data_IF_837475009649
#
_entry.id   IF_837475009649
#
_cell.length_a   1.000
_cell.length_b   1.000
_cell.length_c   1.000
_cell.angle_alpha   90.00
_cell.angle_beta   90.00
_cell.angle_gamma   90.00
#
_symmetry.space_group_name_H-M   'P 1'
#
loop_
_entity.id
_entity.type
_entity.pdbx_description
1 polymer ?
#
# COMPACT_ATOMS: atom_id res chain seq x y z
N UNK A 1 13.88 -0.74 -8.85
CA UNK A 1 12.54 -1.41 -8.25
C UNK A 1 12.00 -1.97 -9.40
N UNK A 2 12.48 -3.23 -10.21
CA UNK A 2 11.39 -3.36 -11.63
C UNK A 2 10.14 -4.24 -10.81
N UNK A 3 8.99 -3.83 -11.81
CA UNK A 3 7.77 -4.47 -11.34
C UNK A 3 6.72 -3.77 -10.58
N UNK A 4 6.89 -2.52 -10.26
CA UNK A 4 5.83 -1.85 -8.99
C UNK A 4 5.13 -1.66 -10.61
N UNK A 5 3.42 -1.87 -9.68
CA UNK A 5 2.59 -1.65 -10.87
C UNK A 5 1.90 -0.29 -10.06
N UNK A 6 1.34 0.74 -10.84
CA UNK A 6 0.52 1.97 -9.90
C UNK A 6 -0.52 1.82 -10.89
N UNK A 7 -1.60 2.16 -9.81
CA UNK A 7 -2.98 1.91 -10.35
C UNK A 7 -3.81 3.78 -9.47
N UNK A 8 -4.14 4.05 -11.07
CA UNK A 8 -4.95 5.61 -10.16
C UNK A 8 -6.09 5.54 -9.34
N UNK A 9 -6.14 6.21 -8.20
CA UNK A 9 -7.17 6.79 -7.56
C UNK A 9 -8.26 7.49 -7.72
N UNK A 10 -9.06 7.35 -7.58
CA UNK A 10 -10.61 8.54 -7.64
C UNK A 10 -9.86 9.65 -6.10
N UNK A 11 -10.37 10.31 -6.37
CA UNK A 11 -10.48 11.82 -4.99
C UNK A 11 -10.65 11.25 -4.27
N UNK A 12 -11.83 10.40 -3.97
CA UNK A 12 -12.62 9.58 -3.43
C UNK A 12 -12.00 8.80 -2.04
N UNK A 13 -11.00 7.96 -3.24
CA UNK A 13 -10.48 6.57 -2.78
C UNK A 13 -9.34 7.40 -1.81
N UNK A 14 -8.66 8.34 -2.40
CA UNK A 14 -7.46 8.93 -2.06
C UNK A 14 -7.92 9.59 -0.66
N UNK A 15 -9.06 10.09 -0.25
CA UNK A 15 -9.65 10.85 0.97
C UNK A 15 -9.71 9.80 1.82
N UNK A 16 -9.96 8.85 1.60
CA UNK A 16 -10.50 7.39 2.33
C UNK A 16 -9.03 6.98 2.88
N UNK A 17 -8.14 7.17 2.34
CA UNK A 17 -6.63 6.22 2.35
C UNK A 17 -5.98 7.01 3.84
N UNK A 18 -6.34 8.49 2.79
CA UNK A 18 -5.80 9.27 3.77
C UNK A 18 -6.16 9.65 5.33
N UNK A 19 -7.58 9.25 5.65
CA UNK A 19 -8.25 9.55 6.90
C UNK A 19 -7.79 8.45 7.41
N UNK A 20 -7.71 6.68 7.04
CA UNK A 20 -7.51 5.95 7.35
C UNK A 20 -5.85 5.88 7.63
N UNK A 21 -5.51 6.23 7.39
CA UNK A 21 -3.12 6.50 7.15
C UNK A 21 -3.27 7.61 9.31
N UNK A 22 -4.00 8.77 8.78
CA UNK A 22 -4.03 9.39 9.96
C UNK A 22 -4.78 9.08 11.26
N UNK A 23 -5.44 8.32 10.98
CA UNK A 23 -6.30 7.50 12.34
C UNK A 23 -5.22 6.29 12.85
N UNK A 24 -4.52 5.48 11.63
CA UNK A 24 -3.56 4.72 12.61
C UNK A 24 -2.00 5.30 13.05
N UNK A 25 -2.02 6.31 12.67
CA UNK A 25 -1.10 7.64 13.08
C UNK A 25 -1.53 7.36 14.74
N UNK A 26 -2.31 7.93 14.86
CA UNK A 26 -3.30 8.69 15.89
C UNK A 26 -3.14 7.41 16.91
N UNK A 27 -4.25 6.08 16.64
CA UNK A 27 -3.91 5.34 17.49
C UNK A 27 -2.59 4.58 18.06
N UNK A 28 -1.23 4.70 16.90
CA UNK A 28 -0.10 4.32 17.32
C UNK A 28 0.25 5.19 19.04
N UNK A 29 -0.61 6.57 18.26
CA UNK A 29 0.20 7.11 19.38
C UNK A 29 -0.25 7.08 21.10
N UNK A 30 -1.64 6.29 20.96
CA UNK A 30 -2.46 5.61 22.02
C UNK A 30 -1.62 4.27 22.84
N UNK A 31 -1.11 3.44 21.80
CA UNK A 31 -1.02 2.20 22.13
C UNK A 31 0.40 1.91 21.48
N UNK A 32 1.83 2.11 22.27
CA UNK A 32 3.38 1.95 22.52
C UNK A 32 3.70 0.74 21.57
N UNK A 33 3.05 -0.42 21.89
CA UNK A 33 3.33 -1.70 22.07
C UNK A 33 2.54 -2.61 21.02
N UNK A 34 1.64 -1.50 20.27
CA UNK A 34 0.68 -2.17 19.04
C UNK A 34 1.28 -2.38 17.46
N UNK A 35 1.12 -3.10 16.89
CA UNK A 35 1.54 -3.17 15.40
C UNK A 35 1.94 -1.92 14.82
N UNK A 36 3.14 -2.31 14.37
CA UNK A 36 3.43 -0.33 13.51
C UNK A 36 2.51 0.12 12.55
N UNK A 37 2.42 1.59 12.35
CA UNK A 37 1.77 1.91 11.35
C UNK A 37 1.89 1.29 10.35
N UNK A 38 2.64 1.22 9.22
CA UNK A 38 2.83 0.65 8.61
C UNK A 38 2.27 -0.57 7.82
N UNK A 39 2.37 -1.53 8.73
CA UNK A 39 1.78 -3.06 8.80
C UNK A 39 0.74 -3.22 8.88
N UNK A 40 -0.31 -1.78 10.00
CA UNK A 40 -1.46 -2.14 10.29
C UNK A 40 -2.08 -1.30 8.86
N UNK A 41 -1.87 -0.44 8.32
CA UNK A 41 -1.97 0.34 7.00
C UNK A 41 -1.87 -0.27 5.58
N UNK A 42 -1.05 -1.69 6.18
CA UNK A 42 -1.37 -3.07 4.31
C UNK A 42 -2.74 -3.22 4.10
N UNK A 43 -3.63 -3.49 5.55
CA UNK A 43 -4.68 -3.88 5.49
C UNK A 43 -5.97 -2.88 4.50
N UNK A 44 -5.52 -1.63 5.01
CA UNK A 44 -6.42 -0.97 4.43
C UNK A 44 -6.00 -0.44 2.56
N UNK A 45 -4.87 -0.36 2.94
CA UNK A 45 -4.52 -0.31 1.12
C UNK A 45 -4.55 -1.76 0.14
N UNK A 46 -4.41 -3.09 1.18
CA UNK A 46 -5.23 -4.11 0.26
C UNK A 46 -6.88 -3.90 0.12
N UNK A 47 -7.54 -3.47 0.82
CA UNK A 47 -9.05 -3.39 0.65
C UNK A 47 -9.37 -2.21 -0.53
N UNK A 48 -8.77 -1.08 -0.20
CA UNK A 48 -8.55 -0.30 -1.30
C UNK A 48 -8.45 -1.35 -2.72
N UNK A 49 -7.45 -1.87 -2.67
CA UNK A 49 -6.72 -2.35 -3.79
C UNK A 49 -8.48 -3.27 -4.31
N UNK A 50 -8.97 -3.90 -3.55
CA UNK A 50 -10.22 -4.70 -4.03
C UNK A 50 -10.94 -3.70 -4.29
N UNK A 51 -11.48 -2.98 -3.87
CA UNK A 51 -12.87 -1.77 -3.98
C UNK A 51 -12.15 -0.63 -5.51
N UNK A 52 -11.13 -0.77 -6.30
CA UNK A 52 -10.73 -0.23 -7.03
C UNK A 52 -10.27 -1.43 -8.13
N UNK A 53 -10.53 -2.59 -8.03
CA UNK A 53 -9.87 -3.82 -9.00
C UNK A 53 -8.72 -3.87 -9.01
N UNK A 54 -8.15 -3.31 -8.34
CA UNK A 54 -6.52 -3.26 -8.34
C UNK A 54 -5.59 -4.08 -7.74
N UNK A 55 -6.76 -5.34 -7.16
CA UNK A 55 -6.14 -6.23 -5.98
C UNK A 55 -5.27 -7.34 -6.77
N UNK A 56 -3.61 -7.73 -6.20
CA UNK A 56 -3.20 -8.61 -6.99
C UNK A 56 -3.44 -10.24 -5.78
N UNK A 57 -3.06 -11.02 -6.64
CA UNK A 57 -3.57 -12.12 -6.27
C UNK A 57 -2.01 -12.68 -5.32
N UNK A 58 -0.91 -12.27 -6.24
CA UNK A 58 0.42 -12.60 -5.86
C UNK A 58 0.97 -11.67 -4.81
N UNK A 59 2.02 -12.58 -4.00
CA UNK A 59 2.62 -11.62 -2.70
C UNK A 59 3.74 -10.45 -3.00
N UNK A 60 3.30 -9.48 -2.06
CA UNK A 60 3.57 -8.11 -2.29
C UNK A 60 3.29 -7.42 -1.36
N UNK A 61 3.49 -6.04 -1.73
CA UNK A 61 3.41 -4.80 -1.05
C UNK A 61 2.56 -3.66 -1.48
N UNK A 62 1.63 -3.24 -0.95
CA UNK A 62 1.07 -2.25 -1.18
C UNK A 62 1.67 -0.62 -0.87
N UNK A 63 1.79 0.30 -1.38
CA UNK A 63 1.91 1.34 -1.17
C UNK A 63 0.91 2.82 -1.44
N UNK A 64 1.32 4.05 -1.09
CA UNK A 64 0.15 5.06 -1.58
C UNK A 64 0.72 5.76 -1.52
N UNK A 65 0.45 6.86 -2.40
CA UNK A 65 1.10 8.29 -2.78
C UNK A 65 0.49 8.78 -4.02
N UNK A 66 1.55 9.30 -4.54
CA UNK A 66 1.19 10.35 -5.82
C UNK A 66 2.19 10.06 -6.57
N UNK A 67 1.82 9.47 -8.09
CA UNK A 67 1.94 9.14 -9.50
C UNK A 67 3.14 10.66 -9.33
N UNK A 68 4.19 10.55 -10.80
CA UNK A 68 5.18 11.34 -11.08
C UNK A 68 4.47 12.47 -11.17
N UNK A 69 3.02 12.83 -12.33
CA UNK A 69 2.19 13.39 -12.66
C UNK A 69 1.22 14.09 -11.11
N UNK A 70 1.50 14.00 -10.22
CA UNK A 70 0.76 14.30 -9.10
C UNK A 70 -0.36 13.96 -8.55
N UNK A 71 -1.01 12.67 -9.36
CA UNK A 71 -1.83 12.13 -9.09
C UNK A 71 -2.22 11.36 -7.79
N UNK A 72 -3.29 10.63 -7.15
CA UNK A 72 -3.43 9.52 -6.04
C UNK A 72 -2.81 8.41 -6.65
N UNK A 73 -2.19 7.45 -6.42
CA UNK A 73 -2.40 6.08 -6.81
C UNK A 73 -1.82 5.48 -5.81
N UNK A 74 -2.38 3.92 -5.85
CA UNK A 74 -2.07 2.69 -5.21
C UNK A 74 -0.87 2.16 -5.92
N UNK A 75 0.00 1.92 -5.05
CA UNK A 75 1.43 0.97 -5.84
C UNK A 75 0.91 -0.17 -5.24
N UNK A 76 1.48 -0.99 -6.31
CA UNK A 76 1.74 -2.64 -5.87
C UNK A 76 3.16 -3.29 -6.00
N UNK A 77 3.70 -3.64 -5.40
CA UNK A 77 5.25 -4.05 -5.18
C UNK A 77 5.27 -5.33 -5.19
N UNK A 78 5.93 -6.23 -6.04
CA UNK A 78 6.02 -7.92 -6.04
C UNK A 78 7.21 -8.18 -4.60
N UNK A 79 7.07 -8.75 -4.33
CA UNK A 79 7.62 -9.48 -3.22
C UNK A 79 8.99 -10.13 -3.77
N UNK A 80 9.96 -9.81 -3.77
CA UNK A 80 11.33 -10.96 -4.75
C UNK A 80 11.28 -11.96 -4.31
N UNK A 81 10.25 -13.80 -5.04
CA UNK A 81 10.71 -14.56 -4.58
C UNK A 81 12.14 -15.18 -4.61
N UNK A 82 12.33 -15.93 -3.45
CA UNK A 82 14.20 -15.89 -3.13
C UNK A 82 14.82 -16.84 -4.40
N UNK A 83 14.16 -17.02 -5.90
CA UNK A 83 15.01 -18.31 -6.86
C UNK A 83 16.04 -16.99 -7.71
N UNK A 84 15.66 -15.92 -7.62
CA UNK A 84 16.55 -14.98 -8.65
C UNK A 84 18.26 -14.90 -8.08
N UNK A 85 18.94 -15.30 -6.63
CA UNK A 85 19.68 -14.94 -6.29
C UNK A 85 20.52 -16.70 -6.57
N UNK A 86 20.07 -18.07 -7.09
CA UNK A 86 21.08 -18.77 -7.39
C UNK A 86 21.62 -18.77 -8.86
N UNK A 87 21.36 -17.64 -9.44
CA UNK A 87 22.48 -17.85 -11.19
C UNK A 87 23.08 -16.20 -11.36
N UNK A 88 24.28 -16.58 -10.36
CA UNK A 88 25.90 -15.97 -10.46
C UNK A 88 26.79 -16.32 -9.91
#
# INVERSE_FOLDING_TARGET
>A
MTGTKEFPLSDKEAQILSAAWQSRRGAALLIPDGPDVDSAFQGDLADAARRVGAFQNEPGRYGYGLSQAGFPVLRWTPQPTADASKAQ
#
